data_IF_352771484350
#
_entry.id   IF_352771484350
#
_cell.length_a   1.000
_cell.length_b   1.000
_cell.length_c   1.000
_cell.angle_alpha   90.00
_cell.angle_beta   90.00
_cell.angle_gamma   90.00
#
_symmetry.space_group_name_H-M   'P 1'
#
loop_
_entity.id
_entity.type
_entity.pdbx_description
1 polymer ?
#
# COMPACT_ATOMS: atom_id res chain seq x y z
N UNK A 1 -19.44 10.76 9.32
CA UNK A 1 -20.07 9.67 8.94
C UNK A 1 -21.61 10.04 8.99
N UNK A 2 -22.13 10.18 8.02
CA UNK A 2 -23.92 10.38 7.77
C UNK A 2 -24.25 9.36 7.46
N UNK A 3 -25.14 9.24 8.86
CA UNK A 3 -25.71 7.65 8.62
C UNK A 3 -27.28 7.25 8.68
N UNK A 4 -27.60 6.82 7.05
CA UNK A 4 -28.98 7.06 6.30
C UNK A 4 -29.22 7.99 5.24
N UNK A 5 -27.91 9.09 4.83
CA UNK A 5 -27.93 9.10 3.53
C UNK A 5 -28.15 8.04 2.45
N UNK A 6 -28.51 8.16 1.06
CA UNK A 6 -28.53 7.03 0.03
C UNK A 6 -27.63 7.68 -0.90
N UNK A 7 -26.53 7.09 -1.13
CA UNK A 7 -25.63 7.38 -1.74
C UNK A 7 -24.96 6.77 -3.47
N UNK A 8 -25.29 7.37 -4.16
CA UNK A 8 -25.25 6.87 -5.51
C UNK A 8 -24.49 7.23 -5.98
N UNK A 9 -23.25 5.67 -6.41
CA UNK A 9 -21.90 5.92 -7.05
C UNK A 9 -22.25 5.54 -8.55
N UNK A 10 -21.88 7.08 -9.33
CA UNK A 10 -21.71 7.00 -10.29
C UNK A 10 -20.59 6.64 -11.13
N UNK A 11 -19.89 5.34 -10.94
CA UNK A 11 -18.77 4.51 -11.81
C UNK A 11 -19.32 3.90 -12.77
N UNK A 12 -18.40 3.36 -13.83
CA UNK A 12 -18.18 2.85 -14.79
C UNK A 12 -18.36 1.46 -13.92
N UNK A 13 -18.68 0.56 -14.06
CA UNK A 13 -18.71 -0.92 -13.64
C UNK A 13 -18.02 -2.06 -14.92
N UNK A 14 -16.65 -2.39 -14.01
CA UNK A 14 -15.81 -3.12 -14.86
C UNK A 14 -14.94 -4.62 -14.49
N UNK A 15 -14.82 -5.40 -14.92
CA UNK A 15 -13.83 -6.14 -14.16
C UNK A 15 -12.26 -6.03 -14.24
N UNK A 16 -11.69 -5.89 -13.30
CA UNK A 16 -9.81 -5.84 -13.47
C UNK A 16 -9.95 -7.58 -13.41
N UNK A 17 -9.40 -7.51 -14.77
CA UNK A 17 -8.21 -8.73 -15.24
C UNK A 17 -7.56 -9.13 -13.96
N UNK A 18 -6.36 -8.69 -14.06
CA UNK A 18 -5.09 -8.81 -13.49
C UNK A 18 -4.98 -7.42 -12.40
N UNK A 19 -4.44 -7.50 -11.41
CA UNK A 19 -4.41 -6.41 -9.99
C UNK A 19 -3.43 -6.03 -10.19
N UNK A 20 -1.75 -6.22 -10.20
CA UNK A 20 -0.55 -5.89 -10.85
C UNK A 20 -0.74 -4.84 -11.84
N UNK A 21 -0.75 -5.11 -12.93
CA UNK A 21 -0.69 -4.26 -13.89
C UNK A 21 -1.11 -2.87 -13.79
N UNK A 22 -2.63 -3.04 -13.70
CA UNK A 22 -3.59 -2.01 -13.01
C UNK A 22 -3.27 -0.96 -11.78
N UNK A 23 -2.26 -1.85 -10.97
CA UNK A 23 -1.51 -0.77 -9.73
C UNK A 23 -0.37 0.10 -10.39
N UNK A 24 0.81 -0.85 -11.25
CA UNK A 24 1.60 -0.39 -11.66
C UNK A 24 1.43 0.63 -12.48
N UNK A 25 0.69 0.26 -13.66
CA UNK A 25 -0.10 1.74 -14.53
C UNK A 25 -0.48 3.16 -13.37
N UNK A 26 -1.31 2.98 -12.25
CA UNK A 26 -1.34 3.56 -10.90
C UNK A 26 -0.38 3.82 -10.41
N UNK A 27 0.94 3.41 -10.68
CA UNK A 27 2.00 4.04 -9.41
C UNK A 27 3.07 4.66 -9.80
N UNK A 28 3.43 4.63 -11.61
CA UNK A 28 4.16 5.46 -12.60
C UNK A 28 4.19 6.65 -12.45
N UNK A 29 5.17 7.39 -12.20
CA UNK A 29 5.66 8.81 -11.48
C UNK A 29 5.13 9.12 -10.60
N UNK A 30 4.86 8.55 -9.40
CA UNK A 30 4.45 8.37 -8.38
C UNK A 30 5.12 8.72 -7.07
N UNK A 31 4.89 8.92 -5.54
CA UNK A 31 5.45 8.55 -5.13
C UNK A 31 4.54 7.31 -3.83
N UNK A 32 4.63 6.40 -3.66
CA UNK A 32 3.85 5.48 -3.33
C UNK A 32 4.35 5.18 -1.75
N UNK A 33 3.25 4.89 -0.87
CA UNK A 33 2.99 4.34 0.07
C UNK A 33 2.36 2.32 0.34
N UNK A 34 3.48 1.50 0.15
CA UNK A 34 3.06 0.12 0.07
C UNK A 34 2.98 -0.20 1.62
N UNK A 35 1.27 -0.60 2.10
CA UNK A 35 1.02 -0.73 3.56
C UNK A 35 1.09 -2.53 3.69
N UNK A 36 1.26 -3.02 4.43
CA UNK A 36 1.32 -4.45 4.36
C UNK A 36 2.88 -5.21 3.82
N UNK A 37 4.02 -4.03 3.61
CA UNK A 37 4.95 -4.38 2.05
C UNK A 37 5.89 -5.81 2.54
N UNK A 38 6.05 -6.27 3.89
CA UNK A 38 7.12 -7.07 4.23
C UNK A 38 6.45 -8.15 3.47
N UNK A 39 5.12 -8.42 3.69
CA UNK A 39 3.88 -9.35 2.73
C UNK A 39 4.52 -10.79 2.49
N UNK A 40 4.98 -11.64 3.79
CA UNK A 40 6.28 -12.49 3.26
C UNK A 40 7.27 -12.39 2.65
N UNK A 41 8.15 -11.57 2.56
CA UNK A 41 9.20 -11.06 2.11
C UNK A 41 9.96 -12.59 1.99
N UNK A 42 10.54 -13.27 3.11
CA UNK A 42 11.32 -14.66 3.10
C UNK A 42 10.78 -16.06 1.96
N UNK A 43 9.44 -15.35 2.09
CA UNK A 43 9.27 -16.56 1.08
C UNK A 43 9.60 -15.83 -0.78
N UNK A 44 9.32 -14.72 -1.33
CA UNK A 44 10.17 -14.06 -2.16
C UNK A 44 11.29 -13.72 -2.18
N UNK A 45 12.68 -13.74 -1.47
CA UNK A 45 13.41 -12.82 -1.32
C UNK A 45 14.46 -14.46 -1.36
N UNK A 46 15.79 -14.38 -2.07
CA UNK A 46 15.89 -13.31 -3.35
C UNK A 46 15.66 -14.06 -4.34
N UNK A 47 15.13 -15.38 -5.02
CA UNK A 47 15.05 -15.70 -6.57
C UNK A 47 13.70 -15.17 -6.54
N UNK A 48 12.95 -15.00 -6.61
CA UNK A 48 11.33 -14.54 -6.58
C UNK A 48 10.93 -13.58 -6.55
N UNK A 49 12.23 -12.20 -6.25
CA UNK A 49 11.81 -10.79 -5.98
C UNK A 49 10.56 -10.39 -6.84
N UNK A 50 10.78 -10.26 -7.77
CA UNK A 50 9.90 -10.32 -9.56
C UNK A 50 8.52 -10.38 -9.31
N UNK A 51 7.78 -11.30 -8.24
CA UNK A 51 6.59 -11.37 -7.91
C UNK A 51 6.34 -11.28 -6.64
N UNK A 52 7.07 -9.93 -5.67
CA UNK A 52 6.57 -9.55 -4.59
C UNK A 52 6.18 -8.38 -5.23
N UNK A 53 4.82 -7.81 -4.72
CA UNK A 53 4.21 -6.79 -5.13
C UNK A 53 5.18 -5.56 -4.42
N UNK A 54 5.89 -5.62 -3.73
CA UNK A 54 6.62 -4.21 -2.87
C UNK A 54 7.81 -3.82 -4.38
N UNK A 55 8.70 -4.94 -4.87
CA UNK A 55 9.81 -4.65 -5.50
C UNK A 55 9.06 -4.05 -6.90
N UNK A 56 7.72 -4.91 -7.23
CA UNK A 56 7.68 -4.25 -8.41
C UNK A 56 6.91 -3.16 -8.63
N UNK A 57 6.50 -2.30 -7.56
CA UNK A 57 6.39 -0.97 -7.02
C UNK A 57 7.82 -0.26 -7.35
N UNK A 58 8.61 -0.32 -6.37
CA UNK A 58 10.05 0.02 -6.64
C UNK A 58 10.63 -0.11 -8.12
N UNK A 59 10.17 -0.86 -8.66
CA UNK A 59 10.89 -0.77 -10.19
C UNK A 59 9.91 0.41 -10.68
N UNK A 60 9.07 0.51 -10.18
CA UNK A 60 7.87 1.36 -11.63
C UNK A 60 7.43 2.60 -10.94
N UNK A 61 7.42 3.11 -9.66
CA UNK A 61 7.21 4.09 -9.11
C UNK A 61 8.22 4.97 -8.72
N UNK A 62 8.70 6.64 -8.63
CA UNK A 62 9.57 7.49 -8.91
C UNK A 62 10.01 7.24 -7.14
N UNK A 63 9.14 7.30 -5.91
CA UNK A 63 9.59 6.83 -4.81
C UNK A 63 8.36 6.05 -4.09
N UNK A 64 9.51 4.47 -3.14
CA UNK A 64 8.25 3.68 -2.50
C UNK A 64 8.54 3.64 -0.91
N UNK A 65 7.45 3.72 -0.06
CA UNK A 65 8.35 3.73 1.54
C UNK A 65 7.31 2.18 1.30
N UNK A 66 7.96 1.79 2.09
CA UNK A 66 6.90 -0.12 2.43
C UNK A 66 6.57 0.63 4.11
N UNK A 67 4.97 0.03 5.00
CA UNK A 67 5.12 -0.14 5.71
C UNK A 67 4.56 -1.17 6.76
N UNK A 68 5.24 -1.68 7.40
CA UNK A 68 4.11 -3.21 7.62
C UNK A 68 4.87 -3.16 9.37
N UNK A 69 3.99 -4.27 9.81
CA UNK A 69 4.14 -4.51 11.54
C UNK A 69 4.83 -5.52 11.88
N UNK A 70 5.45 -6.66 10.71
CA UNK A 70 5.91 -7.68 11.04
C UNK A 70 7.53 -7.66 11.09
N UNK A 71 8.05 -7.65 12.08
CA UNK A 71 9.36 -7.65 12.39
C UNK A 71 10.26 -8.53 11.57
N UNK A 72 9.58 -9.55 11.62
CA UNK A 72 11.01 -10.64 11.06
C UNK A 72 10.42 -10.71 9.46
N UNK A 73 9.42 -10.21 8.88
CA UNK A 73 9.32 -10.39 7.89
C UNK A 73 10.29 -9.16 7.04
N UNK A 74 10.12 -7.70 7.68
CA UNK A 74 10.74 -6.40 7.74
C UNK A 74 12.76 -7.00 7.52
N UNK A 75 12.67 -7.77 8.36
CA UNK A 75 14.46 -8.36 8.74
C UNK A 75 14.65 -9.08 7.55
N UNK A 76 14.04 -9.90 7.25
CA UNK A 76 13.97 -10.56 5.94
C UNK A 76 14.35 -9.59 4.98
N UNK A 77 13.47 -8.88 4.68
CA UNK A 77 13.67 -7.53 3.39
C UNK A 77 15.23 -7.19 3.58
N UNK A 78 14.97 -6.45 4.62
CA UNK A 78 16.12 -5.47 4.98
C UNK A 78 17.97 -6.57 5.11
N UNK A 79 17.87 -7.52 4.99
CA UNK A 79 18.85 -8.75 4.77
C UNK A 79 19.10 -8.39 2.98
N UNK A 80 18.18 -7.96 2.37
CA UNK A 80 18.86 -8.02 1.14
C UNK A 80 18.20 -6.30 0.57
N UNK A 81 18.81 -5.39 1.11
CA UNK A 81 18.91 -4.07 1.01
C UNK A 81 17.37 -3.33 0.97
N UNK A 82 16.59 -3.85 0.95
CA UNK A 82 14.83 -3.37 0.87
C UNK A 82 14.41 -2.52 2.54
N UNK A 83 14.38 -1.76 2.41
CA UNK A 83 13.90 -1.27 3.71
C UNK A 83 12.51 -1.08 3.39
N UNK A 84 12.06 -1.73 4.87
CA UNK A 84 10.96 -1.49 4.98
C UNK A 84 9.98 -0.40 6.24
N UNK A 85 9.36 0.78 6.79
CA UNK A 85 9.32 1.17 8.11
C UNK A 85 8.47 -0.06 9.00
N UNK A 86 8.85 -0.20 10.18
CA UNK A 86 8.05 -0.93 11.36
C UNK A 86 7.12 0.09 11.37
N UNK A 87 5.63 -0.73 11.65
CA UNK A 87 4.28 0.56 12.15
C UNK A 87 3.06 0.20 12.40
N UNK A 88 2.22 0.37 12.91
CA UNK A 88 0.80 -0.57 12.69
C UNK A 88 0.48 1.00 11.88
N UNK A 89 -0.62 0.24 10.43
CA UNK A 89 -1.33 1.46 9.69
C UNK A 89 -2.07 3.00 10.11
N UNK A 90 -2.79 1.65 11.49
CA UNK A 90 -3.95 2.56 12.18
C UNK A 90 -3.14 3.89 12.94
N UNK A 91 -2.06 4.44 13.11
CA UNK A 91 -1.15 5.24 14.40
C UNK A 91 -0.03 5.93 13.48
N UNK A 92 0.30 5.11 12.34
CA UNK A 92 1.66 5.24 11.67
C UNK A 92 1.87 6.44 11.59
N UNK A 93 3.25 7.49 12.28
CA UNK A 93 3.18 8.98 12.16
C UNK A 93 4.28 8.96 10.37
N UNK A 94 4.39 9.16 9.59
CA UNK A 94 5.35 9.39 8.42
C UNK A 94 6.22 10.21 8.46
N UNK A 95 5.63 11.10 8.56
CA UNK A 95 5.80 12.98 8.47
C UNK A 95 6.17 13.26 6.84
N UNK A 96 5.65 12.45 6.30
CA UNK A 96 5.63 12.54 4.64
C UNK A 96 4.33 12.26 4.09
N UNK A 97 3.62 12.47 2.71
CA UNK A 97 2.44 12.39 2.33
C UNK A 97 2.97 11.73 0.52
N UNK A 98 2.52 11.10 0.28
CA UNK A 98 2.11 10.07 -0.74
C UNK A 98 1.25 10.53 -1.95
N UNK A 99 1.55 10.37 -3.25
CA UNK A 99 0.00 10.04 -4.24
C UNK A 99 -0.27 9.21 -4.22
N UNK A 100 -0.18 7.83 -3.83
CA UNK A 100 -0.89 6.79 -3.79
C UNK A 100 -0.28 6.07 -2.55
N UNK A 101 -1.84 5.50 -1.99
CA UNK A 101 -1.52 3.94 -0.94
C UNK A 101 -1.69 3.06 -1.46
N UNK A 102 -1.31 2.39 -1.49
CA UNK A 102 -1.83 0.84 -1.59
C UNK A 102 -1.57 0.10 -0.35
N UNK A 103 -2.84 -0.77 -0.08
CA UNK A 103 -3.49 -1.67 0.56
C UNK A 103 -3.68 -3.22 0.26
N UNK A 104 -2.53 -4.10 -0.64
CA UNK A 104 -3.39 -5.22 -1.26
C UNK A 104 -3.28 -6.70 -0.33
N UNK A 105 -4.31 -7.13 -0.12
CA UNK A 105 -4.36 -8.39 1.15
C UNK A 105 -3.98 -8.10 2.43
N UNK A 106 -4.09 -7.23 2.62
CA UNK A 106 -3.97 -6.17 4.23
C UNK A 106 -5.31 -6.20 5.14
N UNK A 107 -6.33 -5.33 4.41
CA UNK A 107 -7.33 -5.39 4.91
C UNK A 107 -8.46 -6.31 6.00
N UNK A 108 -8.36 -7.45 5.40
CA UNK A 108 -8.92 -8.27 6.36
C UNK A 108 -8.06 -8.70 7.40
N UNK A 109 -6.84 -8.22 7.50
CA UNK A 109 -5.91 -8.23 9.18
C UNK A 109 -5.95 -7.62 9.76
N UNK A 110 -6.67 -6.00 9.46
CA UNK A 110 -6.13 -4.84 10.28
C UNK A 110 -7.20 -4.78 11.45
N UNK A 111 -7.10 -4.93 12.52
CA UNK A 111 -8.08 -4.60 13.96
C UNK A 111 -9.45 -3.42 13.66
N UNK A 112 -8.45 -2.46 13.51
CA UNK A 112 -9.20 -1.28 13.37
C UNK A 112 -9.35 -0.60 11.93
N UNK A 113 -10.07 -1.29 10.85
CA UNK A 113 -10.20 -0.66 9.70
C UNK A 113 -10.44 0.99 9.32
N UNK A 114 -12.02 1.60 10.15
CA UNK A 114 -11.88 2.81 10.23
C UNK A 114 -10.47 3.89 10.66
N UNK A 115 -10.15 3.35 11.73
CA UNK A 115 -8.60 3.87 12.16
C UNK A 115 -7.68 3.95 11.22
N UNK A 116 -7.49 2.79 10.23
CA UNK A 116 -6.08 2.57 9.14
C UNK A 116 -6.86 3.64 8.31
N UNK A 117 -7.90 3.83 7.80
CA UNK A 117 -8.19 4.37 6.55
C UNK A 117 -7.76 5.69 6.78
N UNK A 118 -8.60 6.71 8.23
CA UNK A 118 -8.62 7.59 8.97
C UNK A 118 -7.06 7.89 8.66
N UNK A 119 -6.35 7.42 9.18
CA UNK A 119 -4.77 7.39 9.54
C UNK A 119 -4.13 7.59 8.19
N UNK A 120 -4.33 7.05 7.42
CA UNK A 120 -3.50 6.68 5.61
C UNK A 120 -4.03 7.88 4.79
N UNK A 121 -5.61 8.31 4.96
CA UNK A 121 -5.88 9.25 4.55
C UNK A 121 -4.86 10.70 4.64
N UNK A 122 -4.61 10.70 5.95
CA UNK A 122 -3.99 11.79 6.53
C UNK A 122 -2.06 12.00 5.54
N UNK A 123 -1.91 10.71 5.49
CA UNK A 123 -0.65 10.77 4.29
C UNK A 123 -0.82 10.65 3.05
N UNK A 124 -2.10 11.39 2.37
CA UNK A 124 -2.24 10.92 1.42
C UNK A 124 -2.20 13.22 0.97
N UNK A 125 -1.44 13.09 -0.44
CA UNK A 125 -1.52 14.07 -1.02
C UNK A 125 -3.22 14.60 -1.48
N UNK A 126 -3.08 15.79 -1.02
CA UNK A 126 -4.35 16.31 -1.77
C UNK A 126 -4.60 16.43 -2.98
N UNK A 127 -3.86 16.20 -4.11
CA UNK A 127 -4.06 15.93 -5.18
C UNK A 127 -4.18 14.31 -5.25
N UNK A 128 -4.22 13.80 -4.71
CA UNK A 128 -4.18 12.17 -5.24
C UNK A 128 -5.74 12.13 -5.46
N UNK A 129 -6.45 12.32 -6.18
CA UNK A 129 -7.75 12.49 -6.38
C UNK A 129 -7.91 11.08 -7.43
N UNK A 130 -7.23 9.76 -7.03
CA UNK A 130 -7.79 8.32 -7.30
C UNK A 130 -7.46 7.16 -6.30
N UNK A 131 -8.44 7.18 -5.36
CA UNK A 131 -8.74 6.48 -4.36
C UNK A 131 -9.26 5.35 -5.17
N UNK A 132 -8.39 3.80 -5.34
CA UNK A 132 -9.43 2.89 -5.99
C UNK A 132 -9.09 1.36 -5.31
#
# INVERSE_FOLDING_TARGET
>A
MRVGEEVVLECPVGTLRTVYPFLMAKAEDKTVLNVGAAGNASVYLPDRSHLWLHTQLIDTADDVIGLDIDPEEIGNAAEHGILIEEGNCEDAELGRLFDLIVMLEVIEHVDNLGAAIHNLLDHLNSGGGNWL
#
